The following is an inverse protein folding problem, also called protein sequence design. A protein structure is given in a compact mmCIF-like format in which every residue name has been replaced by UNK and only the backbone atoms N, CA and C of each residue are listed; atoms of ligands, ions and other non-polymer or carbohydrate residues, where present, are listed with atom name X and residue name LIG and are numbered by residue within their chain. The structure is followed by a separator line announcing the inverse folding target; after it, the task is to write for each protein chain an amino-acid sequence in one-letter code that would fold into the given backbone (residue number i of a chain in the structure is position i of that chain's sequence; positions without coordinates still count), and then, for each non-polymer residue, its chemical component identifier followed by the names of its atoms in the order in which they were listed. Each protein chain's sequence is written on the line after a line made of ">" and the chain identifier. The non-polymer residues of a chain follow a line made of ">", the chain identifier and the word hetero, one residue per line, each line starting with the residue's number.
data_IF_756935624559
#
_entry.id   IF_756935624559
#
_cell.length_a   1.000
_cell.length_b   1.000
_cell.length_c   1.000
_cell.angle_alpha   90.00
_cell.angle_beta   90.00
_cell.angle_gamma   90.00
#
_symmetry.space_group_name_H-M   'P 1'
#
loop_
_entity.id
_entity.type
_entity.pdbx_description
1 polymer ?
#
# COMPACT_ATOMS: atom_id res chain seq x y z
N UNK A 1 -10.14 27.37 13.93
CA UNK A 1 -11.03 27.76 12.75
C UNK A 1 -11.81 26.30 13.04
N UNK A 2 -13.19 26.48 12.37
CA UNK A 2 -14.26 24.65 12.53
C UNK A 2 -13.40 24.21 11.31
N UNK A 3 -13.49 23.13 11.16
CA UNK A 3 -13.39 22.66 9.98
C UNK A 3 -14.74 22.27 9.43
N UNK A 4 -14.13 21.88 7.75
CA UNK A 4 -14.91 22.11 6.99
C UNK A 4 -16.33 20.55 6.90
N UNK A 5 -17.08 20.46 6.70
CA UNK A 5 -17.85 19.10 7.32
C UNK A 5 -16.98 18.07 6.23
N UNK A 6 -16.54 17.76 5.29
CA UNK A 6 -15.36 17.39 4.14
C UNK A 6 -14.28 16.92 5.25
N UNK A 7 -13.61 17.99 5.64
CA UNK A 7 -12.29 17.78 6.46
C UNK A 7 -13.02 16.97 7.55
N UNK A 8 -13.70 17.10 8.49
CA UNK A 8 -14.68 16.30 9.69
C UNK A 8 -14.86 15.43 9.55
N UNK A 9 -15.49 14.83 8.33
CA UNK A 9 -15.90 13.58 8.00
C UNK A 9 -14.31 12.54 7.79
N UNK A 10 -13.18 12.93 7.08
CA UNK A 10 -11.96 12.14 6.72
C UNK A 10 -11.30 12.15 8.49
N UNK A 11 -11.42 12.88 9.72
CA UNK A 11 -11.17 13.11 10.70
C UNK A 11 -11.95 11.44 11.52
N UNK A 12 -13.26 11.96 11.64
CA UNK A 12 -14.08 10.74 11.50
C UNK A 12 -13.96 9.17 10.99
N UNK A 13 -13.95 9.32 9.84
CA UNK A 13 -13.25 8.32 9.24
C UNK A 13 -11.23 7.52 9.34
N UNK A 14 -11.15 8.06 9.84
CA UNK A 14 -9.38 8.39 11.04
C UNK A 14 -9.68 7.79 12.10
N UNK A 15 -10.44 8.21 12.66
CA UNK A 15 -10.97 7.95 13.88
C UNK A 15 -11.34 5.87 14.19
N UNK A 16 -12.44 5.86 13.28
CA UNK A 16 -12.97 4.91 12.85
C UNK A 16 -12.26 3.67 12.76
N UNK A 17 -10.89 4.44 11.51
CA UNK A 17 -10.23 3.30 11.34
C UNK A 17 -9.41 2.43 12.08
N UNK A 18 -8.40 1.28 11.68
CA UNK A 18 -8.27 0.05 12.89
C UNK A 18 -6.75 0.73 13.77
N UNK A 19 -6.41 0.13 14.62
CA UNK A 19 -5.56 1.21 15.64
C UNK A 19 -3.95 1.00 14.58
N UNK A 20 -4.26 -0.06 13.36
CA UNK A 20 -2.78 -0.45 13.09
C UNK A 20 -2.82 0.49 11.67
N UNK A 21 -3.95 1.06 10.80
CA UNK A 21 -4.45 1.65 9.94
C UNK A 21 -4.39 3.36 10.55
N UNK A 22 -4.59 4.01 11.84
CA UNK A 22 -4.43 4.83 12.50
C UNK A 22 -2.38 4.90 12.57
N UNK A 23 -1.99 3.99 13.15
CA UNK A 23 -0.42 4.06 13.45
C UNK A 23 0.38 4.42 12.13
N UNK A 24 -0.57 3.67 10.99
CA UNK A 24 0.41 3.81 9.65
C UNK A 24 0.31 5.37 9.19
N UNK A 25 -0.87 5.64 9.50
CA UNK A 25 -1.57 7.11 8.95
C UNK A 25 -1.73 8.00 9.75
N UNK A 26 -0.42 8.05 10.72
CA UNK A 26 -1.13 8.83 11.76
C UNK A 26 -0.45 10.73 11.50
N UNK A 27 -0.27 10.67 10.25
CA UNK A 27 -0.42 12.05 9.98
C UNK A 27 -1.76 13.04 9.13
N UNK A 28 -2.68 11.93 9.17
CA UNK A 28 -3.85 12.43 8.20
C UNK A 28 -4.55 13.58 9.06
N UNK A 29 -4.15 13.26 10.50
CA UNK A 29 -5.62 14.68 10.79
C UNK A 29 -4.83 15.74 10.84
N UNK A 30 -3.69 15.59 11.04
CA UNK A 30 -2.72 16.83 10.94
C UNK A 30 -2.70 17.60 9.92
N UNK A 31 -2.21 17.07 9.07
CA UNK A 31 -2.55 16.96 7.52
C UNK A 31 -3.64 17.63 6.69
N UNK A 32 -5.14 17.20 7.16
CA UNK A 32 -5.99 17.58 6.85
C UNK A 32 -6.57 18.85 7.54
N UNK A 33 -6.20 18.78 8.87
CA UNK A 33 -5.97 20.22 9.76
C UNK A 33 -5.88 21.53 8.94
N UNK A 34 -4.00 20.98 8.79
CA UNK A 34 -3.22 22.49 8.77
C UNK A 34 -2.94 22.87 7.03
N UNK A 35 -3.19 22.00 6.41
CA UNK A 35 -3.16 22.23 4.74
C UNK A 35 -4.43 22.31 3.73
N UNK A 36 -4.18 21.98 2.47
CA UNK A 36 -5.12 21.70 1.52
C UNK A 36 -5.18 19.79 1.26
N UNK A 37 -6.42 19.36 1.21
CA UNK A 37 -6.31 18.29 1.12
C UNK A 37 -5.71 17.21 -0.20
N UNK A 38 -5.36 18.22 -0.94
CA UNK A 38 -4.27 17.69 -1.83
C UNK A 38 -2.94 17.08 -0.98
N UNK A 39 -2.51 17.76 -0.07
CA UNK A 39 -1.03 17.11 0.40
C UNK A 39 -1.68 16.17 1.35
N UNK A 40 -2.92 15.83 2.13
CA UNK A 40 -3.11 14.73 2.75
C UNK A 40 -3.35 13.94 1.51
N UNK A 41 -3.66 14.08 0.10
CA UNK A 41 -3.65 12.88 -0.57
C UNK A 41 -2.42 11.73 -1.31
N UNK A 42 -1.13 12.90 -1.79
CA UNK A 42 0.05 12.94 -1.49
C UNK A 42 0.92 11.80 -0.84
N UNK A 43 0.23 12.29 0.61
CA UNK A 43 0.74 11.46 1.50
C UNK A 43 0.28 10.01 1.79
N UNK A 44 -1.72 9.97 1.37
CA UNK A 44 -1.84 8.70 1.82
C UNK A 44 -1.26 7.88 0.66
N UNK A 45 -1.07 8.69 -0.11
CA UNK A 45 -0.73 7.41 -1.54
C UNK A 45 0.64 7.30 -1.53
N UNK A 46 1.69 7.88 -1.02
CA UNK A 46 3.09 7.51 -0.79
C UNK A 46 2.81 6.16 0.60
N UNK A 47 2.11 6.96 1.25
CA UNK A 47 1.69 5.61 2.49
C UNK A 47 1.63 4.23 1.71
N UNK A 48 0.55 3.95 0.80
CA UNK A 48 0.05 2.91 0.30
C UNK A 48 1.08 2.28 -0.65
N UNK A 49 1.95 2.75 -1.08
CA UNK A 49 2.49 2.45 -2.26
C UNK A 49 4.16 2.05 -1.34
N UNK A 50 4.42 2.35 -0.58
CA UNK A 50 5.55 1.74 0.68
C UNK A 50 4.99 0.54 1.47
N UNK A 51 3.55 0.77 1.68
CA UNK A 51 3.24 -0.90 2.48
C UNK A 51 2.61 -1.72 1.10
N UNK A 52 2.54 -1.56 0.27
CA UNK A 52 2.35 -2.13 -1.19
C UNK A 52 3.94 -3.07 -1.61
N UNK A 53 4.81 -2.20 -1.70
CA UNK A 53 6.54 -2.63 -1.76
C UNK A 53 6.82 -3.69 -0.71
N UNK A 54 6.57 -3.40 0.55
CA UNK A 54 6.74 -3.68 1.58
C UNK A 54 6.20 -5.48 1.78
N UNK A 55 5.02 -5.30 1.57
CA UNK A 55 4.25 -6.91 1.27
C UNK A 55 4.82 -7.66 0.33
N UNK A 56 5.44 -7.03 -1.19
CA UNK A 56 5.85 -7.87 -1.95
C UNK A 56 7.27 -8.64 -1.40
N UNK A 57 8.06 -7.50 -0.62
CA UNK A 57 9.34 -8.28 -0.09
C UNK A 57 9.15 -8.88 0.72
N UNK A 58 8.17 -8.98 2.07
CA UNK A 58 7.87 -9.61 2.62
C UNK A 58 7.33 -11.35 2.37
N UNK A 59 6.37 -11.24 1.43
CA UNK A 59 6.33 -12.31 0.47
C UNK A 59 7.56 -12.88 -0.05
N UNK A 60 8.31 -12.42 -0.86
CA UNK A 60 9.47 -12.91 -1.45
C UNK A 60 10.10 -13.45 -0.44
N UNK A 61 10.55 -12.82 0.53
CA UNK A 61 11.23 -13.26 1.80
C UNK A 61 10.54 -14.47 2.43
N UNK A 62 9.42 -14.83 3.08
CA UNK A 62 8.86 -15.64 3.84
C UNK A 62 8.17 -16.66 3.06
N UNK A 63 7.73 -16.27 2.34
CA UNK A 63 7.07 -17.79 1.05
C UNK A 63 8.87 -18.00 0.11
N UNK A 64 9.19 -17.48 -0.56
CA UNK A 64 10.15 -18.35 -1.37
C UNK A 64 11.33 -17.96 -0.88
N UNK A 65 11.71 -17.62 0.13
CA UNK A 65 13.13 -17.81 0.82
C UNK A 65 14.02 -17.02 0.16
N UNK A 66 13.99 -15.77 -0.04
CA UNK A 66 14.55 -14.69 -0.93
C UNK A 66 15.56 -14.15 -0.10
N UNK A 67 16.68 -13.75 -0.40
CA UNK A 67 17.77 -12.95 0.06
C UNK A 67 17.43 -11.50 0.55
N UNK A 68 16.47 -11.37 1.12
CA UNK A 68 15.87 -9.87 1.46
C UNK A 68 16.89 -8.55 0.94
N UNK A 69 18.14 -8.58 0.77
CA UNK A 69 18.65 -7.31 -0.10
C UNK A 69 18.30 -7.39 -0.95
N UNK A 70 18.32 -8.24 -2.11
CA UNK A 70 17.79 -8.51 -3.43
C UNK A 70 16.74 -8.79 -3.52
N UNK A 71 15.51 -9.34 -2.82
CA UNK A 71 14.00 -8.61 -3.10
C UNK A 71 13.56 -7.55 -2.70
N UNK A 72 14.74 -6.43 -1.86
CA UNK A 72 14.69 -4.97 -1.98
C UNK A 72 14.92 -4.37 -3.39
N UNK A 73 16.27 -4.36 -3.75
CA UNK A 73 16.56 -4.21 -5.16
C UNK A 73 15.43 -4.23 -6.22
N UNK A 74 14.50 -5.16 -5.93
CA UNK A 74 13.61 -5.74 -6.80
C UNK A 74 12.16 -4.52 -6.96
N UNK A 75 12.19 -4.40 -5.41
CA UNK A 75 11.01 -3.82 -5.25
C UNK A 75 11.01 -2.21 -4.95
N UNK A 76 12.78 -1.66 -5.48
CA UNK A 76 13.03 -0.42 -5.69
C UNK A 76 12.85 -0.04 -7.01
N UNK A 77 13.15 -1.68 -8.26
CA UNK A 77 13.22 -0.93 -9.28
C UNK A 77 11.66 -0.87 -10.05
N UNK A 78 11.10 -1.70 -9.69
CA UNK A 78 9.17 -1.78 -9.50
C UNK A 78 8.95 -0.30 -8.56
N UNK A 79 8.82 1.02 -9.01
CA UNK A 79 7.92 1.57 -8.39
C UNK A 79 6.38 0.93 -8.31
N UNK A 80 6.89 0.28 -8.02
CA UNK A 80 5.15 -0.87 -7.75
C UNK A 80 3.78 -0.17 -8.64
N UNK A 81 3.62 0.29 -9.34
CA UNK A 81 2.74 1.13 -10.31
C UNK A 81 1.37 0.53 -9.59
N UNK A 82 0.72 1.56 -9.06
CA UNK A 82 -0.61 1.12 -8.53
C UNK A 82 -1.72 -0.11 -9.22
N UNK A 83 -1.19 -0.15 -10.58
CA UNK A 83 -1.82 -0.87 -11.23
C UNK A 83 -1.10 -2.01 -11.80
N UNK A 84 0.29 -2.33 -10.85
CA UNK A 84 0.66 -3.47 -10.60
C UNK A 84 0.70 -4.61 -9.73
N UNK A 85 0.52 -3.76 -8.72
CA UNK A 85 0.30 -4.69 -7.30
C UNK A 85 -0.65 -5.79 -7.33
N UNK A 86 -1.45 -6.05 -7.93
CA UNK A 86 -2.61 -6.84 -7.68
C UNK A 86 -1.59 -8.10 -8.63
N UNK A 87 -0.89 -8.01 -9.80
CA UNK A 87 0.04 -8.71 -10.21
C UNK A 87 0.50 -9.49 -9.54
N UNK A 88 1.81 -8.89 -9.22
CA UNK A 88 2.96 -8.97 -7.75
C UNK A 88 2.48 -9.49 -6.92
N UNK A 89 1.20 -9.15 -6.23
CA UNK A 89 0.72 -9.72 -5.36
C UNK A 89 0.34 -11.30 -5.39
N UNK A 90 -0.43 -11.69 -6.80
CA UNK A 90 -0.63 -12.79 -7.42
C UNK A 90 0.29 -13.72 -7.79
N UNK A 91 1.38 -13.29 -8.29
CA UNK A 91 2.93 -13.85 -8.87
C UNK A 91 3.38 -14.08 -7.42
N UNK A 92 3.47 -13.52 -6.41
CA UNK A 92 4.35 -13.82 -4.97
C UNK A 92 3.21 -14.75 -3.73
N UNK A 93 2.23 -14.71 -4.21
CA UNK A 93 1.54 -15.49 -3.00
C UNK A 93 0.30 -16.46 -3.60
N UNK A 94 0.38 -16.46 -4.83
CA UNK A 94 -0.73 -16.98 -5.37
C UNK A 94 -2.39 -16.70 -5.29
N UNK A 95 -2.58 -15.52 -4.74
CA UNK A 95 -3.46 -15.39 -4.79
C UNK A 95 -3.80 -14.15 -5.32
N UNK A 96 -5.07 -14.10 -5.59
CA UNK A 96 -6.37 -12.59 -6.01
C UNK A 96 -6.38 -12.12 -5.21
N UNK A 97 -6.51 -10.60 -5.13
CA UNK A 97 -7.08 -9.76 -4.32
C UNK A 97 -8.89 -9.07 -4.69
N UNK A 98 -9.59 -9.41 -3.68
CA UNK A 98 -10.72 -9.62 -4.00
C UNK A 98 -11.29 -8.15 -4.77
N UNK A 99 -12.14 -8.24 -5.86
CA UNK A 99 -12.26 -7.36 -6.76
C UNK A 99 -12.95 -6.07 -5.70
N UNK A 100 -13.35 -6.66 -4.63
CA UNK A 100 -14.32 -4.98 -3.91
C UNK A 100 -13.03 -4.54 -3.00
N UNK A 101 -11.66 -5.16 -2.35
CA UNK A 101 -10.60 -4.64 -2.24
C UNK A 101 -10.06 -3.80 -3.14
N UNK A 102 -10.14 -4.34 -4.78
CA UNK A 102 -9.36 -3.46 -6.16
C UNK A 102 -10.16 -2.18 -6.59
N UNK A 103 -11.64 -2.47 -5.96
CA UNK A 103 -12.31 -1.27 -6.49
C UNK A 103 -11.97 -0.16 -5.39
N UNK A 104 -11.88 -0.38 -4.23
CA UNK A 104 -11.61 0.76 -3.59
C UNK A 104 -10.44 1.14 -3.59
N UNK A 105 -9.29 0.69 -4.16
CA UNK A 105 -7.86 1.44 -4.72
C UNK A 105 -8.02 1.99 -5.98
N UNK A 106 -8.66 1.25 -6.78
CA UNK A 106 -8.83 1.86 -8.47
C UNK A 106 -9.76 3.00 -8.70
N UNK A 107 -10.78 3.12 -7.68
CA UNK A 107 -11.81 5.01 -8.10
C UNK A 107 -10.69 5.46 -7.23
N UNK A 108 -9.96 5.33 -6.81
CA UNK A 108 -9.14 6.19 -5.49
C UNK A 108 -7.85 6.70 -6.80
N UNK A 109 -7.11 5.71 -7.30
CA UNK A 109 -6.04 5.88 -8.51
C UNK A 109 -6.85 6.77 -9.58
N UNK A 110 -7.97 6.46 -9.79
CA UNK A 110 -8.36 6.83 -10.92
C UNK A 110 -8.49 8.52 -10.69
N UNK A 111 -8.97 9.18 -9.50
CA UNK A 111 -9.18 10.41 -8.87
C UNK A 111 -7.63 11.12 -8.82
N UNK A 112 -6.72 10.32 -8.63
CA UNK A 112 -5.14 10.93 -7.78
C UNK A 112 -4.80 10.94 -9.44
N UNK A 113 -4.66 10.34 -10.66
CA UNK A 113 -4.09 10.53 -12.00
C UNK A 113 -4.80 11.56 -12.45
N UNK A 114 -6.35 11.92 -12.13
CA UNK A 114 -6.78 13.41 -12.44
C UNK A 114 -5.65 14.60 -12.15
N UNK A 115 -6.06 14.44 -10.64
CA UNK A 115 -5.01 15.52 -9.72
C UNK A 115 -3.88 15.75 -10.76
N UNK A 116 -3.17 15.04 -10.76
CA UNK A 116 -2.04 14.62 -11.32
C UNK A 116 -1.81 15.35 -12.22
N UNK A 117 -2.82 14.90 -13.10
CA UNK A 117 -2.69 15.32 -14.94
C UNK A 117 -3.17 17.20 -14.89
N UNK A 118 -3.49 17.86 -13.74
CA UNK A 118 -4.30 19.13 -13.00
C UNK A 118 -5.76 19.40 -13.53
N UNK A 119 -5.96 18.07 -13.41
CA UNK A 119 -7.49 18.44 -13.84
C UNK A 119 -8.14 19.29 -11.74
N UNK A 120 -9.07 19.95 -12.03
CA UNK A 120 -9.93 20.75 -11.00
C UNK A 120 -10.34 19.57 -10.33
N UNK A 121 -10.11 19.07 -9.01
CA UNK A 121 -10.57 17.92 -8.29
C UNK A 121 -11.37 18.78 -6.70
N UNK A 122 -12.54 18.60 -6.77
CA UNK A 122 -13.16 19.19 -5.57
C UNK A 122 -12.19 19.16 -4.34
N UNK A 123 -12.38 19.63 -2.90
CA UNK A 123 -11.69 19.29 -1.79
C UNK A 123 -12.49 18.30 -1.61
N UNK A 124 -13.78 18.53 -1.85
CA UNK A 124 -14.73 17.00 -1.04
C UNK A 124 -14.36 15.92 -1.84
N UNK A 125 -13.73 15.77 -3.05
CA UNK A 125 -13.83 14.66 -3.24
C UNK A 125 -12.17 14.23 -3.27
N UNK A 126 -11.13 15.55 -2.88
CA UNK A 126 -10.08 14.89 -2.74
C UNK A 126 -10.02 14.25 -0.69
N UNK A 127 -11.57 14.63 -0.11
CA UNK A 127 -11.43 14.08 1.26
C UNK A 127 -11.93 12.94 1.54
N UNK A 128 -13.00 12.83 -0.26
CA UNK A 128 -13.52 11.48 0.31
C UNK A 128 -12.61 10.28 -0.56
N UNK A 129 -11.70 10.49 -1.24
CA UNK A 129 -10.45 9.95 -1.83
C UNK A 129 -9.76 9.45 -0.55
N UNK A 130 -9.04 9.99 0.53
CA UNK A 130 -8.91 10.25 1.81
C UNK A 130 -9.71 8.45 2.28
N UNK A 131 -10.36 9.33 2.63
CA UNK A 131 -11.71 7.90 3.26
C UNK A 131 -11.61 6.70 2.49
N UNK A 132 -11.93 6.68 1.31
CA UNK A 132 -11.68 5.34 0.58
C UNK A 132 -10.03 4.86 0.52
N UNK A 133 -9.14 5.48 0.80
CA UNK A 133 -7.90 5.09 1.00
C UNK A 133 -7.49 4.27 2.42
N UNK A 134 -8.85 5.26 3.63
CA UNK A 134 -8.24 4.45 5.22
C UNK A 134 -9.08 2.84 5.02
N UNK A 135 -9.86 2.95 4.17
CA UNK A 135 -10.71 1.81 3.88
C UNK A 135 -10.21 0.93 3.49
N UNK A 136 -9.41 1.04 2.04
CA UNK A 136 -8.77 0.30 1.42
C UNK A 136 -7.68 -0.43 2.67
N UNK A 137 -7.01 0.24 3.09
CA UNK A 137 -6.21 0.19 3.90
C UNK A 137 -6.86 -1.13 5.18
N UNK A 138 -7.59 -0.83 6.02
CA UNK A 138 -8.16 -2.03 6.44
C UNK A 138 -8.88 -2.81 5.89
N UNK A 139 -9.31 -3.12 4.65
CA UNK A 139 -9.63 -4.38 4.19
C UNK A 139 -8.46 -5.18 3.36
N UNK A 140 -7.65 -4.68 2.80
CA UNK A 140 -6.39 -4.97 2.31
C UNK A 140 -5.78 -5.92 3.39
N UNK A 141 -5.52 -4.88 4.63
CA UNK A 141 -4.92 -5.88 6.13
C UNK A 141 -5.68 -7.05 6.25
N UNK A 142 -6.89 -7.06 6.44
CA UNK A 142 -7.82 -8.39 6.74
C UNK A 142 -7.22 -8.98 5.43
N UNK A 143 -7.62 -8.86 4.69
CA UNK A 143 -7.54 -10.07 3.59
C UNK A 143 -6.16 -10.90 3.47
N UNK A 144 -4.73 -9.60 3.71
CA UNK A 144 -3.77 -9.98 3.31
C UNK A 144 -3.32 -10.83 4.56
N UNK A 145 -3.82 -10.12 5.90
CA UNK A 145 -3.50 -11.56 7.14
C UNK A 145 -4.50 -12.90 7.07
N UNK A 146 -5.28 -12.86 6.35
CA UNK A 146 -6.47 -14.07 6.16
C UNK A 146 -5.24 -15.21 5.54
N UNK A 147 -4.62 -14.18 4.37
CA UNK A 147 -3.52 -15.36 3.46
C UNK A 147 -2.74 -15.47 3.35
N UNK A 148 -1.64 -14.57 3.91
CA UNK A 148 -0.40 -14.62 4.44
C UNK A 148 0.24 -14.45 5.56
N UNK A 149 -0.78 -14.38 6.76
CA UNK A 149 -0.51 -14.00 7.88
C UNK A 149 0.60 -12.55 7.67
N UNK A 150 0.13 -11.37 7.05
CA UNK A 150 1.25 -10.46 6.75
C UNK A 150 0.04 -9.58 6.95
N UNK A 151 0.72 -8.32 7.69
CA UNK A 151 0.15 -6.91 7.63
C UNK A 151 0.53 -5.67 7.05
N UNK A 152 -0.14 -5.69 5.65
CA UNK A 152 1.19 -4.30 5.10
C UNK A 152 1.30 -3.37 5.42
N UNK A 153 0.07 -2.76 6.51
CA UNK A 153 0.53 -1.57 7.53
C UNK A 153 0.84 -1.56 8.54
N UNK A 154 1.92 -2.88 8.71
CA UNK A 154 2.77 -2.86 9.88
C UNK A 154 4.32 -2.61 9.57
N UNK A 155 5.57 -2.56 10.40
CA UNK A 155 6.52 -2.81 10.31
C UNK A 155 6.69 -4.06 9.68
N UNK A 156 7.00 -3.93 8.40
CA UNK A 156 7.78 -5.72 7.86
C UNK A 156 8.86 -5.36 7.95
N UNK A 157 9.82 -4.66 8.39
CA UNK A 157 11.13 -4.70 8.62
C UNK A 157 11.53 -6.11 9.33
N UNK A 158 11.27 -6.46 10.22
CA UNK A 158 11.25 -7.76 10.66
C UNK A 158 11.07 -9.31 10.12
N UNK A 159 10.39 -9.18 9.04
CA UNK A 159 9.94 -10.59 8.67
C UNK A 159 10.98 -11.11 8.39
N UNK A 160 10.89 -12.77 8.74
CA UNK A 160 11.72 -13.76 8.24
C UNK A 160 11.56 -14.86 7.56
N UNK A 161 12.23 -15.97 7.05
CA UNK A 161 11.14 -17.06 6.50
C UNK A 161 11.38 -18.21 7.64
N UNK A 162 10.79 -18.97 7.23
CA UNK A 162 11.00 -19.92 8.41
C UNK A 162 12.04 -20.89 7.61
N UNK A 163 13.53 -21.04 8.58
CA UNK A 163 14.99 -21.39 8.07
C UNK A 163 15.55 -20.52 7.69
N UNK A 164 16.79 -20.73 6.49
CA UNK A 164 17.54 -19.58 6.05
C UNK A 164 17.09 -19.42 4.87
N UNK A 165 17.56 -18.31 4.29
CA UNK A 165 17.28 -17.82 3.11
C UNK A 165 18.46 -18.35 2.11
N UNK A 166 17.82 -18.22 1.16
CA UNK A 166 18.54 -18.64 -0.07
C UNK A 166 19.82 -17.46 -0.49
N UNK A 167 20.81 -18.07 -0.58
CA UNK A 167 21.97 -16.61 -1.11
C UNK A 167 21.65 -16.04 -2.07
N UNK A 168 22.47 -14.88 -2.64
CA UNK A 168 22.17 -13.82 -3.43
C UNK A 168 21.76 -14.90 -4.42
N UNK A 169 22.93 -15.15 -5.14
CA UNK A 169 22.86 -16.01 -6.52
C UNK A 169 21.69 -16.90 -6.52
N UNK A 170 21.39 -17.22 -6.25
CA UNK A 170 19.87 -18.71 -6.00
C UNK A 170 18.68 -17.72 -6.13
N UNK A 171 18.44 -16.28 -5.15
CA UNK A 171 17.38 -15.54 -5.39
C UNK A 171 17.41 -15.05 -6.20
N UNK A 172 18.38 -14.47 -7.09
CA UNK A 172 18.49 -14.05 -8.24
C UNK A 172 17.54 -14.64 -9.50
N UNK A 173 18.31 -15.88 -9.41
CA UNK A 173 17.91 -16.52 -10.34
C UNK A 173 15.74 -17.13 -10.00
N UNK A 174 15.44 -17.31 -8.84
CA UNK A 174 13.76 -17.17 -8.54
C UNK A 174 13.37 -16.20 -9.20
N UNK A 175 13.85 -14.93 -8.58
CA UNK A 175 13.07 -13.82 -9.04
C UNK A 175 13.00 -13.66 -10.29
N UNK A 176 14.11 -14.02 -11.18
CA UNK A 176 13.82 -13.57 -12.05
C UNK A 176 12.81 -14.42 -13.00
N UNK A 177 12.69 -16.05 -12.56
CA UNK A 177 11.35 -16.88 -12.99
C UNK A 177 10.75 -16.52 -13.06
N UNK A 178 10.36 -15.76 -11.60
CA UNK A 178 8.93 -15.42 -11.53
C UNK A 178 8.45 -13.90 -12.23
N UNK A 179 9.21 -13.69 -13.13
CA UNK A 179 8.75 -12.12 -13.80
C UNK A 179 9.70 -11.30 -13.27
N UNK A 180 10.55 -10.91 -12.50
CA UNK A 180 10.95 -9.97 -11.39
C UNK A 180 11.76 -9.30 -12.22
N UNK A 181 12.09 -8.13 -12.70
CA UNK A 181 13.46 -7.16 -13.12
C UNK A 181 14.24 -7.67 -12.76
N UNK A 182 15.66 -8.07 -13.08
CA UNK A 182 17.01 -8.04 -11.93
C UNK A 182 17.76 -7.70 -12.98
N UNK A 183 18.66 -6.87 -12.56
CA UNK A 183 19.94 -6.13 -12.82
C UNK A 183 21.27 -7.38 -12.37
#
# INVERSE_FOLDING_TARGET
>A
MALSAAKQAVVDAYNEATARTKEHFRHVPSLIEQYKPEVAVGYVFDCASAAHNATIVAGLVTKHKAHRAVAREVAVFQECAWDEFHYEYQTVFGSVIPEAVSILFGEANELRRALLSGKRVSSKDQCGLIIQMLQYADALDEFVYADARIHPFADLSSAKPRGSSLDKSSTRWVLKGMGFPIL
#
